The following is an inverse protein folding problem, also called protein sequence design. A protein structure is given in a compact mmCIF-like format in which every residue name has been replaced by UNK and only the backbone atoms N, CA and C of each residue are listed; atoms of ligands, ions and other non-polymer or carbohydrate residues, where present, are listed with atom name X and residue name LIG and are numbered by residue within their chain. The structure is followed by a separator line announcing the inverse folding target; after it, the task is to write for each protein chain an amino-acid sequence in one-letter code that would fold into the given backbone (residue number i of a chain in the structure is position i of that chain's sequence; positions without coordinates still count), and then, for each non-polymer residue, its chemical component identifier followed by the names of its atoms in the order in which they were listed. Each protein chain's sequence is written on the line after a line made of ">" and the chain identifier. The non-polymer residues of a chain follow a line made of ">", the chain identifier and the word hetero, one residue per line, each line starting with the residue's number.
data_IF_197012571909
#
_entry.id   IF_197012571909
#
_cell.length_a   1.000
_cell.length_b   1.000
_cell.length_c   1.000
_cell.angle_alpha   90.00
_cell.angle_beta   90.00
_cell.angle_gamma   90.00
#
_symmetry.space_group_name_H-M   'P 1'
#
loop_
_entity.id
_entity.type
_entity.pdbx_description
1 polymer ?
#
# COMPACT_ATOMS: atom_id res chain seq x y z
N UNK A 1 14.52 -19.61 -14.08
CA UNK A 1 13.46 -18.66 -13.44
C UNK A 1 14.51 -17.33 -13.62
N UNK A 2 13.57 -16.17 -14.46
CA UNK A 2 14.07 -15.05 -14.62
C UNK A 2 12.67 -14.11 -15.15
N UNK A 3 12.15 -13.64 -13.98
CA UNK A 3 11.09 -12.74 -13.71
C UNK A 3 11.18 -11.32 -12.76
N UNK A 4 12.42 -11.46 -12.23
CA UNK A 4 12.55 -10.55 -11.15
C UNK A 4 13.35 -9.62 -11.60
N UNK A 5 13.25 -8.72 -10.88
CA UNK A 5 14.28 -7.11 -11.31
C UNK A 5 14.97 -6.96 -10.20
N UNK A 6 16.07 -7.42 -9.55
CA UNK A 6 17.00 -6.87 -8.53
C UNK A 6 17.74 -5.21 -9.26
N UNK A 7 17.09 -4.17 -8.36
CA UNK A 7 18.12 -2.80 -8.98
C UNK A 7 19.33 -2.92 -8.22
N UNK A 8 20.26 -2.29 -9.03
CA UNK A 8 21.57 -2.67 -8.83
C UNK A 8 22.17 -1.50 -7.46
N UNK A 9 21.35 -0.69 -7.26
CA UNK A 9 21.18 0.90 -6.79
C UNK A 9 19.20 0.99 -6.19
N UNK A 10 19.37 1.70 -4.70
CA UNK A 10 18.09 2.01 -4.24
C UNK A 10 17.24 2.67 -5.03
N UNK A 11 15.90 2.44 -5.12
CA UNK A 11 15.08 2.99 -6.49
C UNK A 11 14.13 4.07 -4.86
N UNK A 12 13.55 5.02 -5.62
CA UNK A 12 12.32 5.77 -5.24
C UNK A 12 11.04 4.56 -5.15
N UNK A 13 11.26 4.12 -3.22
CA UNK A 13 9.91 3.36 -3.48
C UNK A 13 8.80 3.26 -3.19
N UNK A 14 8.35 4.69 -3.17
CA UNK A 14 6.65 5.62 -3.07
C UNK A 14 6.66 5.60 -4.49
N UNK A 15 7.38 5.81 -5.21
CA UNK A 15 6.67 5.97 -6.71
C UNK A 15 7.37 4.46 -7.57
N UNK A 16 8.13 3.38 -7.13
CA UNK A 16 7.39 2.38 -7.48
C UNK A 16 6.45 1.79 -7.13
N UNK A 17 6.05 1.83 -5.67
CA UNK A 17 4.52 1.68 -5.06
C UNK A 17 3.37 2.24 -6.09
N UNK A 18 3.65 3.72 -6.04
CA UNK A 18 2.37 4.58 -6.82
C UNK A 18 2.17 4.04 -7.96
N UNK A 19 3.39 3.34 -8.98
CA UNK A 19 3.00 3.18 -10.46
C UNK A 19 3.21 1.59 -10.41
N UNK A 20 3.07 0.73 -9.82
CA UNK A 20 2.70 -0.40 -9.91
C UNK A 20 1.62 -1.09 -10.05
N UNK A 21 0.92 -2.31 -10.79
CA UNK A 21 0.03 -2.80 -11.21
C UNK A 21 -0.72 -3.12 -9.59
N UNK A 22 0.39 -3.89 -8.67
CA UNK A 22 -0.29 -4.64 -7.57
C UNK A 22 0.81 -4.73 -6.65
N UNK A 23 1.10 -4.07 -5.43
CA UNK A 23 1.99 -4.66 -4.38
C UNK A 23 1.21 -6.24 -3.57
N UNK A 24 2.43 -7.01 -3.23
CA UNK A 24 2.40 -8.19 -3.23
C UNK A 24 3.39 -8.38 -1.71
N UNK A 25 3.57 -7.98 -0.39
CA UNK A 25 4.43 -7.69 0.77
C UNK A 25 3.93 -8.46 1.76
N UNK A 26 5.32 -8.91 2.70
CA UNK A 26 5.00 -9.11 4.23
C UNK A 26 5.32 -7.86 5.29
N UNK A 27 5.96 -6.65 4.33
CA UNK A 27 5.98 -5.64 5.25
C UNK A 27 5.12 -4.75 5.66
N UNK A 28 4.66 -4.19 7.03
CA UNK A 28 3.89 -3.26 7.48
C UNK A 28 3.68 -2.10 6.52
N UNK A 29 4.59 -1.56 7.00
CA UNK A 29 5.03 0.01 6.70
C UNK A 29 4.59 0.23 4.90
N UNK A 30 5.43 -0.71 4.27
CA UNK A 30 4.84 -0.96 2.41
C UNK A 30 3.54 -1.09 2.72
N UNK A 31 2.93 -1.75 2.93
CA UNK A 31 1.63 -2.59 2.39
C UNK A 31 0.96 -0.90 2.68
N UNK A 32 0.80 -0.47 4.09
CA UNK A 32 -0.30 0.46 4.28
C UNK A 32 0.23 2.25 3.45
N UNK A 33 1.56 2.62 3.17
CA UNK A 33 1.77 3.07 1.89
C UNK A 33 1.19 2.77 0.83
N UNK A 34 1.10 1.82 0.27
CA UNK A 34 0.34 1.06 -0.65
C UNK A 34 -1.24 1.92 -0.79
N UNK A 35 -1.82 1.33 0.53
CA UNK A 35 -2.45 1.91 0.62
C UNK A 35 -3.10 3.05 1.15
N UNK A 36 -2.30 4.00 1.41
CA UNK A 36 -2.21 5.29 1.07
C UNK A 36 -2.27 6.06 -0.13
N UNK A 37 -1.44 5.49 -0.91
CA UNK A 37 -1.43 5.55 -2.54
C UNK A 37 -2.20 5.23 -3.49
N UNK A 38 -3.25 4.55 -3.29
CA UNK A 38 -4.02 3.65 -3.62
C UNK A 38 -3.55 2.63 -4.68
N UNK A 39 -2.64 2.40 -4.66
CA UNK A 39 -1.95 1.42 -5.45
C UNK A 39 -2.78 -0.33 -4.54
N UNK A 40 -3.61 -1.08 -5.23
CA UNK A 40 -4.07 -2.40 -5.25
C UNK A 40 -2.44 -2.96 -4.32
N UNK A 41 -2.80 -4.00 -2.95
CA UNK A 41 -2.03 -4.72 -1.85
C UNK A 41 -2.56 -5.70 -1.27
N UNK A 42 -1.50 -7.14 -1.52
CA UNK A 42 -1.91 -8.12 -0.82
C UNK A 42 -0.92 -8.55 0.21
N UNK A 43 -1.44 -8.49 1.41
CA UNK A 43 -0.54 -8.78 2.54
C UNK A 43 -0.08 -10.43 2.42
N UNK A 44 1.28 -10.73 2.54
CA UNK A 44 1.97 -12.33 2.75
C UNK A 44 2.46 -12.26 4.72
N UNK A 45 2.06 -11.64 4.66
CA UNK A 45 2.10 -11.07 6.69
C UNK A 45 1.17 -12.21 7.20
N UNK A 46 1.84 -13.07 7.71
CA UNK A 46 1.62 -14.68 8.39
C UNK A 46 1.36 -14.35 9.92
N UNK A 47 1.87 -13.56 10.21
CA UNK A 47 1.61 -12.72 12.06
C UNK A 47 0.73 -12.51 12.71
N UNK A 48 0.58 -11.99 13.76
CA UNK A 48 -0.77 -10.82 14.51
C UNK A 48 -0.45 -9.93 13.27
N UNK A 49 -1.85 -9.88 12.63
CA UNK A 49 -2.09 -8.54 11.81
C UNK A 49 -2.45 -7.64 13.03
N UNK A 50 -1.38 -6.16 12.75
CA UNK A 50 -1.50 -5.02 13.64
C UNK A 50 -2.90 -4.26 13.45
N UNK A 51 -3.18 -3.68 13.85
CA UNK A 51 -4.40 -3.08 14.69
C UNK A 51 -4.99 -2.41 12.99
N UNK A 52 -3.94 -1.30 12.62
CA UNK A 52 -3.92 -0.18 11.04
C UNK A 52 -3.91 -1.76 10.41
N UNK A 53 -3.77 -2.74 9.72
CA UNK A 53 -3.90 -3.37 8.83
C UNK A 53 -4.97 -4.58 9.10
N UNK A 54 -5.93 -5.04 10.51
CA UNK A 54 -7.21 -5.23 10.74
C UNK A 54 -8.00 -4.44 10.33
N UNK A 55 -7.79 -3.14 10.41
CA UNK A 55 -8.88 -1.99 9.93
C UNK A 55 -9.01 -1.45 8.60
N UNK A 56 -7.77 -1.83 7.44
CA UNK A 56 -7.68 -2.06 5.76
C UNK A 56 -8.21 -2.87 5.41
N UNK A 57 -8.14 -4.08 6.08
CA UNK A 57 -8.77 -5.03 5.65
C UNK A 57 -9.93 -5.31 5.64
N UNK A 58 -10.50 -4.41 6.88
CA UNK A 58 -11.78 -5.15 7.11
C UNK A 58 -12.53 -3.76 6.12
N UNK A 59 -12.07 -2.60 6.00
CA UNK A 59 -12.83 -1.81 5.01
C UNK A 59 -12.08 -2.07 3.39
N UNK A 60 -11.88 -3.32 3.09
CA UNK A 60 -11.07 -3.67 2.06
C UNK A 60 -10.20 -3.24 1.48
N UNK A 61 -9.29 -2.02 2.04
CA UNK A 61 -8.38 -1.19 1.28
C UNK A 61 -7.04 -1.58 1.25
N UNK A 62 -7.03 -3.59 1.92
CA UNK A 62 -6.08 -4.31 1.84
C UNK A 62 -6.77 -5.60 1.78
N UNK A 63 -6.41 -6.32 0.90
CA UNK A 63 -5.86 -7.75 0.62
C UNK A 63 -5.25 -8.55 1.84
N UNK A 64 -5.63 -9.87 1.84
CA UNK A 64 -5.13 -10.71 2.60
C UNK A 64 -4.89 -12.18 1.35
N UNK A 65 -3.23 -12.45 0.89
CA UNK A 65 -2.93 -13.16 0.22
C UNK A 65 -2.62 -14.93 1.14
N UNK A 66 -4.19 -15.17 0.72
CA UNK A 66 -3.59 -16.72 1.74
C UNK A 66 -3.37 -17.93 0.73
N UNK A 67 -3.96 -17.96 -0.67
CA UNK A 67 -3.78 -18.81 -1.42
C UNK A 67 -3.42 -18.16 -2.86
N UNK A 68 -2.02 -18.26 -3.38
CA UNK A 68 -1.16 -17.64 -4.42
C UNK A 68 -2.28 -17.78 -5.95
N UNK A 69 -2.52 -18.98 -5.79
CA UNK A 69 -3.42 -19.01 -7.30
C UNK A 69 -4.67 -18.25 -7.01
N UNK A 70 -5.11 -17.29 -6.33
CA UNK A 70 -6.26 -16.04 -6.23
C UNK A 70 -5.93 -14.91 -6.69
N UNK A 71 -4.26 -14.24 -6.60
CA UNK A 71 -3.73 -13.35 -7.53
C UNK A 71 -4.28 -12.96 -8.61
N UNK A 72 -5.17 -12.04 -9.12
CA UNK A 72 -5.25 -11.61 -10.58
C UNK A 72 -4.36 -10.72 -10.76
N UNK A 73 -3.56 -10.35 -12.07
CA UNK A 73 -2.88 -9.99 -12.11
C UNK A 73 -3.48 -8.63 -13.66
N UNK A 74 -3.99 -7.80 -13.35
CA UNK A 74 -4.59 -6.96 -14.53
C UNK A 74 -3.41 -5.66 -14.27
N UNK A 75 -3.71 -4.93 -15.53
CA UNK A 75 -2.60 -3.79 -15.69
C UNK A 75 -3.91 -2.08 -15.32
N UNK A 76 -3.87 -2.06 -14.23
CA UNK A 76 -4.61 -0.65 -13.87
C UNK A 76 -5.13 0.35 -14.85
N UNK A 77 -5.83 0.56 -14.98
CA UNK A 77 -6.25 1.79 -15.82
C UNK A 77 -6.31 3.27 -15.44
N UNK A 78 -6.28 4.34 -16.35
CA UNK A 78 -6.32 5.69 -16.25
C UNK A 78 -7.32 5.68 -15.32
N UNK A 79 -8.33 4.87 -15.16
CA UNK A 79 -9.88 5.32 -14.59
C UNK A 79 -9.46 4.97 -13.04
N UNK A 80 -8.90 3.78 -12.92
CA UNK A 80 -8.33 3.19 -11.63
C UNK A 80 -7.51 4.19 -11.17
N UNK A 81 -6.95 4.98 -11.92
CA UNK A 81 -5.65 5.53 -11.29
C UNK A 81 -6.03 7.23 -10.95
N UNK A 82 -7.30 7.79 -11.67
CA UNK A 82 -8.04 9.16 -11.44
C UNK A 82 -8.96 8.76 -10.07
N UNK A 83 -9.58 7.49 -9.80
CA UNK A 83 -10.43 6.53 -8.76
C UNK A 83 -9.21 6.99 -7.32
N UNK A 84 -8.24 6.07 -7.68
CA UNK A 84 -7.44 6.00 -6.87
C UNK A 84 -6.54 7.58 -6.23
N UNK A 85 -6.75 8.41 -7.60
CA UNK A 85 -5.89 9.86 -6.73
C UNK A 85 -7.25 11.02 -5.81
N UNK A 86 -8.31 10.59 -6.59
CA UNK A 86 -9.47 11.31 -5.97
C UNK A 86 -9.76 10.98 -4.67
N UNK A 87 -9.54 9.12 -4.36
CA UNK A 87 -9.71 8.45 -3.04
C UNK A 87 -8.11 9.23 -1.95
N UNK A 88 -7.40 10.05 -2.53
CA UNK A 88 -6.16 9.89 -1.52
C UNK A 88 -6.38 11.23 -0.78
N UNK A 89 -6.86 11.32 0.46
CA UNK A 89 -7.23 12.14 1.56
C UNK A 89 -5.52 13.58 1.77
N UNK A 90 -5.44 13.87 1.26
CA UNK A 90 -4.29 15.57 1.76
C UNK A 90 -5.10 15.92 2.99
N UNK A 91 -4.04 15.78 4.18
CA UNK A 91 -4.41 17.05 5.44
C UNK A 91 -3.41 17.59 5.31
N UNK A 92 -3.79 18.53 6.16
CA UNK A 92 -2.70 19.50 6.43
C UNK A 92 -1.36 19.64 7.69
N UNK A 93 -0.44 19.01 7.09
CA UNK A 93 1.10 18.78 7.72
C UNK A 93 1.10 19.86 9.25
N UNK A 94 0.27 20.99 9.32
CA UNK A 94 0.52 22.02 10.41
C UNK A 94 -0.28 21.04 11.87
N UNK A 95 -1.31 20.25 11.02
CA UNK A 95 -2.17 19.64 12.76
C UNK A 95 -1.69 18.68 12.79
N UNK A 96 -0.46 17.90 12.38
CA UNK A 96 0.07 17.13 13.04
C UNK A 96 1.09 17.37 13.79
N UNK A 97 1.86 18.82 13.62
CA UNK A 97 2.58 19.15 14.46
C UNK A 97 1.76 20.01 15.68
N UNK A 98 0.62 20.78 15.73
CA UNK A 98 0.01 21.00 16.57
C UNK A 98 -0.35 19.48 17.82
N UNK A 99 -1.05 18.86 17.05
CA UNK A 99 -1.24 17.45 17.91
C UNK A 99 0.35 16.81 18.50
N UNK A 100 1.71 16.76 18.01
CA UNK A 100 2.77 16.69 18.41
C UNK A 100 3.18 17.36 20.08
N UNK A 101 2.62 18.70 19.68
CA UNK A 101 2.99 19.96 20.44
C UNK A 101 2.14 19.82 21.61
N UNK A 102 1.18 19.67 21.49
CA UNK A 102 -0.04 19.47 22.22
C UNK A 102 -0.30 18.47 23.27
N UNK A 103 0.47 17.29 23.10
CA UNK A 103 0.30 15.86 23.93
C UNK A 103 1.29 16.52 24.94
N UNK A 104 1.27 17.09 26.53
CA UNK A 104 1.81 17.27 27.34
C UNK A 104 1.76 16.02 28.50
#
# INVERSE_FOLDING_TARGET
>A
AGGFVIPEVAVDGPSLVALADLVVSAGGTMNREAVALGTPVLTTFEGKIGAVDERLIADGRMGRLEDPATVVLSRRSAADDEAAEAGRVRRDPELLVELLLSAR
#
